data_IF_964304560840
#
_entry.id   IF_964304560840
#
_cell.length_a   1.000
_cell.length_b   1.000
_cell.length_c   1.000
_cell.angle_alpha   90.00
_cell.angle_beta   90.00
_cell.angle_gamma   90.00
#
_symmetry.space_group_name_H-M   'P 1'
#
loop_
_entity.id
_entity.type
_entity.pdbx_description
1 polymer ?
#
# COMPACT_ATOMS: atom_id res chain seq x y z
N UNK A 1 -13.05 8.11 1.46
CA UNK A 1 -12.23 8.11 2.34
C UNK A 1 -12.91 9.52 3.02
N UNK A 2 -12.29 9.78 4.21
CA UNK A 2 -13.29 10.87 5.49
C UNK A 2 -12.13 12.17 5.09
N UNK A 3 -11.27 12.13 4.49
CA UNK A 3 -10.49 12.78 4.51
C UNK A 3 -9.61 13.81 2.92
N UNK A 4 -10.06 14.57 2.43
CA UNK A 4 -8.94 14.68 1.54
C UNK A 4 -7.76 15.55 1.66
N UNK A 5 -6.61 15.08 1.64
CA UNK A 5 -5.20 15.34 1.34
C UNK A 5 -5.27 17.04 0.99
N UNK A 6 -5.28 17.40 0.37
CA UNK A 6 -5.04 18.87 -0.33
C UNK A 6 -5.32 19.78 0.02
N UNK A 7 -6.51 19.51 1.35
CA UNK A 7 -7.20 20.55 2.55
C UNK A 7 -5.91 20.55 3.37
N UNK A 8 -4.63 19.77 3.80
CA UNK A 8 -3.68 20.21 4.12
C UNK A 8 -2.05 20.90 3.72
N UNK A 9 -2.17 21.16 2.81
CA UNK A 9 -1.55 21.46 1.54
C UNK A 9 -1.00 22.79 2.06
N UNK A 10 -1.90 23.86 2.79
CA UNK A 10 -1.20 24.98 3.82
C UNK A 10 -0.32 24.91 4.54
N UNK A 11 -1.18 23.86 5.67
CA UNK A 11 -0.06 23.41 6.55
C UNK A 11 1.01 22.80 6.51
N UNK A 12 1.46 22.12 5.15
CA UNK A 12 2.43 21.14 4.68
C UNK A 12 3.21 22.51 3.97
N UNK A 13 2.81 23.55 3.93
CA UNK A 13 4.07 24.79 3.33
C UNK A 13 4.27 25.43 4.65
N UNK A 14 3.50 25.72 5.64
CA UNK A 14 3.99 26.09 6.94
C UNK A 14 4.96 25.31 7.72
N UNK A 15 5.04 24.38 7.29
CA UNK A 15 5.53 23.12 8.15
C UNK A 15 7.01 22.91 7.25
N UNK A 16 6.94 23.77 6.27
CA UNK A 16 8.31 24.01 5.55
C UNK A 16 8.42 22.60 4.15
N UNK A 17 7.65 22.49 3.88
CA UNK A 17 7.40 21.67 2.59
C UNK A 17 8.18 22.12 1.78
N UNK A 18 8.75 21.49 0.95
CA UNK A 18 9.74 21.64 -0.20
C UNK A 18 9.15 21.45 -1.73
N UNK A 19 8.45 20.47 -1.68
CA UNK A 19 7.81 19.63 -2.49
C UNK A 19 6.41 19.42 -1.93
N UNK A 20 5.57 19.84 -3.16
CA UNK A 20 4.02 19.74 -2.99
C UNK A 20 3.57 18.70 -4.06
N UNK A 21 3.30 16.95 -4.01
CA UNK A 21 2.81 16.27 -4.44
C UNK A 21 1.04 16.50 -4.69
N UNK A 22 0.12 16.96 -5.59
CA UNK A 22 -1.22 17.14 -5.56
C UNK A 22 -1.65 16.01 -6.86
N UNK A 23 -2.90 15.86 -6.58
CA UNK A 23 -4.06 15.33 -7.75
C UNK A 23 -4.16 16.37 -8.59
N UNK A 24 -4.30 15.82 -10.01
CA UNK A 24 -4.39 16.82 -11.29
C UNK A 24 -5.81 16.98 -10.68
N UNK A 25 -6.77 16.39 -10.66
CA UNK A 25 -8.57 16.78 -10.69
C UNK A 25 -8.71 17.63 -9.77
N UNK A 26 -7.72 18.22 -8.58
CA UNK A 26 -8.01 19.57 -7.78
C UNK A 26 -6.78 20.93 -8.22
N UNK A 27 -6.20 20.53 -9.41
CA UNK A 27 -5.64 21.48 -10.16
C UNK A 27 -6.60 22.10 -11.19
N UNK A 28 -6.57 22.92 -11.12
CA UNK A 28 -6.96 23.69 -12.09
C UNK A 28 -6.30 25.26 -12.79
N UNK A 29 -6.21 25.60 -13.77
CA UNK A 29 -5.52 26.71 -13.92
C UNK A 29 -5.89 28.11 -14.45
N UNK A 30 -6.21 28.82 -13.42
CA UNK A 30 -6.40 30.60 -13.32
C UNK A 30 -4.95 31.61 -13.83
N UNK A 31 -5.75 32.53 -13.96
CA UNK A 31 -5.04 33.60 -15.14
C UNK A 31 -3.69 34.07 -14.23
N UNK A 32 -3.94 33.85 -13.06
CA UNK A 32 -2.81 34.09 -11.69
C UNK A 32 -1.81 33.04 -11.86
N UNK A 33 -2.11 31.36 -12.52
CA UNK A 33 -1.46 30.40 -12.52
C UNK A 33 -2.27 29.07 -11.72
N UNK A 34 -1.77 27.86 -11.53
CA UNK A 34 -2.59 26.87 -10.84
C UNK A 34 -3.05 27.36 -9.41
N UNK A 35 -4.13 27.15 -9.46
CA UNK A 35 -5.32 27.00 -7.98
C UNK A 35 -5.44 25.44 -7.97
N UNK A 36 -5.20 25.54 -6.24
CA UNK A 36 -6.17 24.47 -5.81
C UNK A 36 -7.27 24.48 -5.65
N UNK A 37 -7.98 23.50 -6.04
CA UNK A 37 -9.78 23.52 -5.29
C UNK A 37 -10.12 22.06 -4.58
N UNK A 38 -10.50 22.49 -3.43
CA UNK A 38 -11.15 21.66 -3.05
C UNK A 38 -12.61 21.54 -2.39
N UNK A 39 -13.32 21.16 -2.25
CA UNK A 39 -15.07 20.87 -1.88
C UNK A 39 -15.06 22.22 -0.48
N UNK A 40 -13.78 22.46 0.00
CA UNK A 40 -13.52 23.16 1.33
C UNK A 40 -12.79 24.07 0.78
N UNK A 41 -11.82 24.24 -0.04
CA UNK A 41 -10.48 25.01 0.33
C UNK A 41 -10.14 25.87 -1.35
N UNK A 42 -9.89 26.58 -1.12
CA UNK A 42 -9.42 27.18 -2.64
C UNK A 42 -7.89 27.47 -2.53
N UNK A 43 -6.66 27.27 -2.84
CA UNK A 43 -5.45 27.80 -2.57
C UNK A 43 -4.99 28.31 -3.99
N UNK A 44 -4.91 29.58 -3.74
CA UNK A 44 -3.55 29.89 -4.64
C UNK A 44 -2.65 29.55 -4.94
N UNK A 45 -1.73 28.51 -5.72
CA UNK A 45 -0.34 27.99 -5.46
C UNK A 45 0.25 29.22 -5.94
N UNK A 46 0.50 30.00 -6.54
CA UNK A 46 1.06 31.02 -7.03
C UNK A 46 1.17 32.03 -5.53
N UNK A 47 0.68 32.66 -4.71
CA UNK A 47 0.27 33.23 -3.55
C UNK A 47 1.06 32.38 -2.56
N UNK A 48 0.76 31.06 -2.31
CA UNK A 48 1.45 29.80 -1.69
C UNK A 48 2.89 30.00 -1.75
N UNK A 49 3.22 29.71 -2.91
CA UNK A 49 4.77 29.32 -3.44
C UNK A 49 5.57 30.58 -3.59
N UNK A 50 5.18 31.91 -3.58
CA UNK A 50 5.77 33.30 -4.26
C UNK A 50 7.12 33.57 -3.70
N UNK A 51 7.12 33.44 -2.66
CA UNK A 51 8.07 33.86 -2.09
C UNK A 51 9.04 32.37 -1.03
N UNK A 52 8.61 31.19 -1.33
CA UNK A 52 8.90 29.90 -1.20
C UNK A 52 9.26 29.34 -2.17
N UNK A 53 10.72 28.91 -2.17
CA UNK A 53 11.43 28.05 -3.25
C UNK A 53 10.58 26.67 -3.38
N UNK A 54 9.29 26.30 -3.31
CA UNK A 54 8.71 25.19 -3.20
C UNK A 54 8.43 24.70 -5.03
N UNK A 55 8.33 23.32 -5.09
CA UNK A 55 8.19 23.15 -6.15
C UNK A 55 6.55 22.13 -5.72
N UNK A 56 5.61 22.13 -7.11
CA UNK A 56 4.78 21.68 -7.43
C UNK A 56 4.78 20.61 -8.12
N UNK A 57 4.02 19.18 -7.99
CA UNK A 57 4.17 18.10 -8.97
C UNK A 57 2.67 17.63 -9.01
N UNK A 58 2.30 17.80 -10.16
CA UNK A 58 1.16 17.54 -10.53
C UNK A 58 0.97 15.51 -10.83
N UNK A 59 0.11 15.19 -10.08
CA UNK A 59 -0.02 13.55 -10.49
C UNK A 59 -1.68 13.01 -10.76
N UNK A 60 -1.86 12.00 -11.27
CA UNK A 60 -3.19 11.44 -11.61
C UNK A 60 -3.79 11.03 -9.71
N UNK A 61 -2.88 10.33 -9.46
CA UNK A 61 -2.57 9.64 -8.00
C UNK A 61 -1.82 9.51 -7.00
N UNK A 62 -2.31 10.31 -6.20
CA UNK A 62 -1.31 10.58 -5.09
C UNK A 62 -0.85 9.68 -4.02
N UNK A 63 -2.00 8.55 -4.22
CA UNK A 63 -0.80 7.07 -3.35
C UNK A 63 -0.18 6.44 -4.19
N UNK A 64 -0.85 6.68 -5.38
CA UNK A 64 0.31 5.34 -5.88
C UNK A 64 1.26 6.35 -6.15
N UNK A 65 1.82 7.82 -6.23
CA UNK A 65 2.84 8.27 -6.24
C UNK A 65 3.61 8.43 -4.87
N UNK A 66 2.84 8.43 -3.55
CA UNK A 66 3.21 8.48 -2.20
C UNK A 66 4.18 6.64 -2.10
N UNK A 67 3.51 5.59 -2.58
CA UNK A 67 4.43 4.38 -2.75
C UNK A 67 5.33 4.47 -3.85
N UNK A 68 5.33 4.84 -4.96
CA UNK A 68 6.69 4.67 -5.81
C UNK A 68 7.65 6.11 -4.42
N UNK A 69 7.42 7.24 -4.23
CA UNK A 69 8.07 7.57 -3.92
C UNK A 69 8.92 7.51 -2.18
N UNK A 70 7.82 6.64 -2.06
CA UNK A 70 8.61 5.81 0.15
C UNK A 70 9.40 4.56 -0.93
N UNK A 71 9.08 3.79 -1.53
CA UNK A 71 10.26 2.93 -2.39
C UNK A 71 11.54 3.46 -2.69
N UNK A 72 11.51 4.67 -3.58
CA UNK A 72 12.43 5.37 -3.76
C UNK A 72 13.42 5.94 -2.46
N UNK A 73 12.47 6.49 -1.80
CA UNK A 73 13.10 6.88 -0.38
C UNK A 73 14.31 6.21 0.08
N UNK A 74 13.53 4.68 0.22
CA UNK A 74 14.17 3.95 0.90
C UNK A 74 14.88 2.62 -0.06
N UNK A 75 15.62 3.55 -1.16
CA UNK A 75 16.11 2.21 -1.76
C UNK A 75 15.53 1.26 -2.36
N UNK A 76 14.34 1.19 -2.53
CA UNK A 76 13.65 0.13 -3.27
C UNK A 76 13.75 -1.41 -2.30
N UNK A 77 13.39 -1.61 -1.04
CA UNK A 77 13.89 -2.68 -0.30
C UNK A 77 12.55 -3.78 -0.37
N UNK A 78 11.80 -3.66 -1.08
CA UNK A 78 11.05 -4.48 -1.88
C UNK A 78 11.87 -5.63 -2.00
N UNK A 79 12.52 -5.15 -3.55
CA UNK A 79 13.68 -5.83 -4.33
C UNK A 79 14.15 -6.33 -3.97
N UNK A 80 15.01 -6.45 -2.63
CA UNK A 80 16.36 -7.01 -1.94
C UNK A 80 16.46 -7.91 -1.03
N UNK A 81 14.82 -8.26 -0.56
CA UNK A 81 14.88 -9.95 -0.52
C UNK A 81 13.00 -10.29 -1.19
N UNK A 82 12.72 -11.65 -0.55
CA UNK A 82 11.94 -12.67 -1.10
C UNK A 82 10.28 -11.58 -0.29
N UNK A 83 9.33 -11.49 -1.07
CA UNK A 83 7.80 -10.83 -0.73
C UNK A 83 7.13 -11.62 -0.75
N UNK A 84 6.54 -12.26 0.48
CA UNK A 84 5.61 -13.25 0.17
C UNK A 84 3.87 -12.42 0.61
N UNK A 85 3.04 -12.01 0.22
CA UNK A 85 1.93 -11.21 0.29
C UNK A 85 0.29 -12.47 0.56
N UNK A 86 -0.70 -12.55 1.36
CA UNK A 86 -1.31 -13.17 1.61
C UNK A 86 -2.35 -12.47 1.98
N UNK A 87 -3.23 -12.65 1.24
CA UNK A 87 -5.04 -12.32 1.46
C UNK A 87 -5.97 -12.98 1.26
N UNK A 88 -7.26 -12.60 2.24
CA UNK A 88 -8.41 -13.55 2.06
C UNK A 88 -9.25 -12.63 3.41
N UNK A 89 -10.29 -13.63 3.03
CA UNK A 89 -11.03 -12.94 4.13
C UNK A 89 -11.01 -13.35 5.70
N UNK A 90 -10.58 -14.08 5.79
CA UNK A 90 -9.94 -15.14 7.03
C UNK A 90 -8.90 -15.67 6.80
N UNK A 91 -8.24 -15.69 8.01
CA UNK A 91 -6.93 -16.70 7.98
C UNK A 91 -5.80 -15.95 7.71
N UNK A 92 -5.83 -15.02 6.90
CA UNK A 92 -3.84 -13.96 6.93
C UNK A 92 -3.40 -14.12 7.73
N UNK A 93 -3.74 -13.52 8.94
CA UNK A 93 -3.18 -13.91 10.41
C UNK A 93 -2.31 -14.65 10.99
N UNK A 94 -3.07 -16.21 10.58
CA UNK A 94 -3.03 -17.39 11.19
C UNK A 94 -1.53 -17.84 10.15
N UNK A 95 -1.97 -17.73 9.21
CA UNK A 95 -1.34 -18.12 7.25
C UNK A 95 0.29 -17.38 7.44
N UNK A 96 0.29 -16.18 7.85
CA UNK A 96 1.79 -15.82 7.72
C UNK A 96 2.01 -15.71 9.00
N UNK A 97 1.74 -16.12 10.23
CA UNK A 97 2.96 -16.80 10.89
C UNK A 97 2.82 -18.23 11.21
N UNK A 98 2.34 -18.96 10.62
CA UNK A 98 2.97 -20.17 10.28
C UNK A 98 3.79 -20.39 9.26
N UNK A 99 3.38 -19.74 8.44
CA UNK A 99 4.54 -19.43 7.19
C UNK A 99 6.06 -18.74 7.62
N UNK A 100 5.82 -17.59 8.55
CA UNK A 100 7.23 -17.32 9.49
C UNK A 100 7.80 -18.48 9.67
N UNK A 101 6.86 -19.12 11.04
CA UNK A 101 7.37 -19.74 11.84
C UNK A 101 8.16 -21.21 10.89
N UNK A 102 7.70 -21.74 9.63
CA UNK A 102 8.08 -22.82 8.81
C UNK A 102 9.60 -22.32 8.24
N UNK A 103 9.44 -21.10 7.57
CA UNK A 103 10.58 -20.18 6.95
C UNK A 103 11.64 -20.20 7.91
N UNK A 104 11.20 -19.72 9.55
CA UNK A 104 12.28 -19.88 10.07
C UNK A 104 12.89 -20.93 10.88
N UNK A 105 12.24 -21.88 11.01
CA UNK A 105 12.85 -23.01 11.29
C UNK A 105 13.80 -23.95 10.21
N UNK A 106 13.10 -23.83 8.91
CA UNK A 106 14.01 -23.69 7.59
C UNK A 106 14.76 -22.72 7.60
N UNK A 107 15.78 -22.04 8.39
CA UNK A 107 16.27 -20.92 8.63
C UNK A 107 16.93 -19.32 8.38
N UNK A 108 16.08 -19.52 7.13
CA UNK A 108 15.44 -18.10 6.95
C UNK A 108 15.23 -17.22 8.04
N UNK A 109 16.15 -16.30 7.63
CA UNK A 109 15.44 -14.45 8.68
C UNK A 109 14.40 -13.92 7.93
N UNK A 110 13.48 -13.90 8.93
CA UNK A 110 11.58 -13.60 8.27
C UNK A 110 11.66 -11.89 8.90
N UNK A 111 11.47 -11.38 8.30
CA UNK A 111 10.16 -10.20 8.57
C UNK A 111 8.82 -10.55 8.19
N UNK A 112 8.00 -9.67 8.79
CA UNK A 112 6.76 -9.72 9.42
C UNK A 112 5.91 -8.65 9.23
N UNK A 113 4.98 -8.30 8.32
CA UNK A 113 3.89 -6.81 8.31
C UNK A 113 2.42 -7.89 8.25
N UNK A 114 2.01 -7.58 9.79
CA UNK A 114 0.43 -8.15 9.59
C UNK A 114 0.04 -7.06 10.98
N UNK A 115 -1.36 -8.05 10.94
CA UNK A 115 -2.78 -7.64 12.11
C UNK A 115 -2.20 -7.27 13.20
N UNK A 116 -1.24 -8.18 14.09
CA UNK A 116 -1.12 -8.33 15.52
C UNK A 116 0.21 -7.48 15.67
N UNK A 117 0.94 -7.59 14.55
CA UNK A 117 2.63 -6.74 14.95
C UNK A 117 3.18 -6.82 13.60
N UNK A 118 4.29 -6.43 13.65
CA UNK A 118 5.52 -6.10 12.64
C UNK A 118 6.79 -6.35 13.15
N UNK A 119 7.18 -7.26 12.92
CA UNK A 119 8.32 -7.59 13.22
C UNK A 119 9.54 -7.58 11.96
N UNK A 120 10.83 -6.85 12.40
CA UNK A 120 11.73 -6.41 11.51
C UNK A 120 12.92 -7.10 11.10
N UNK A 121 12.55 -8.49 12.20
CA UNK A 121 13.68 -9.69 12.24
C UNK A 121 14.56 -9.07 13.41
N UNK A 122 14.60 -8.25 14.14
CA UNK A 122 15.02 -8.08 15.19
C UNK A 122 13.74 -7.31 16.99
N UNK A 123 13.52 -6.59 16.09
CA UNK A 123 11.95 -6.05 17.07
C UNK A 123 10.85 -5.83 16.62
N UNK A 124 10.13 -6.34 17.82
CA UNK A 124 8.54 -6.20 17.48
C UNK A 124 7.80 -4.82 17.36
N UNK A 125 7.00 -4.26 16.88
CA UNK A 125 6.44 -3.13 16.90
C UNK A 125 4.87 -3.21 16.47
N UNK A 126 3.76 -2.66 17.13
CA UNK A 126 2.12 -2.92 16.93
C UNK A 126 1.96 -2.05 15.92
N UNK A 127 1.18 -2.14 14.87
CA UNK A 127 1.02 -1.39 13.86
C UNK A 127 -0.20 -1.03 14.18
N UNK A 128 -1.33 0.25 13.20
CA UNK A 128 -2.00 0.20 13.52
C UNK A 128 -3.26 -0.27 12.03
N UNK A 129 -2.67 -0.94 11.76
CA UNK A 129 -3.62 -1.32 10.05
C UNK A 129 -2.97 -2.56 9.95
N UNK A 130 -3.48 -3.73 9.51
CA UNK A 130 -3.08 -4.73 8.61
C UNK A 130 -1.94 -4.33 7.55
N UNK A 131 -2.11 -3.42 6.99
CA UNK A 131 -1.27 -3.19 5.97
C UNK A 131 -1.16 -1.79 5.94
N UNK A 132 0.02 -1.35 6.54
CA UNK A 132 0.51 -0.05 7.02
C UNK A 132 0.32 1.18 5.93
N UNK A 133 0.41 2.64 5.67
CA UNK A 133 0.59 3.07 4.70
C UNK A 133 2.12 2.55 4.27
N UNK A 134 2.12 3.51 2.86
CA UNK A 134 3.37 3.01 1.98
C UNK A 134 4.49 3.34 2.42
N UNK A 135 4.56 4.89 3.04
CA UNK A 135 5.85 5.16 3.23
C UNK A 135 6.59 4.21 4.62
N UNK A 136 5.55 3.74 5.60
CA UNK A 136 5.38 2.70 7.02
C UNK A 136 5.71 1.56 6.20
N UNK A 137 5.73 1.16 5.11
CA UNK A 137 5.84 -0.35 5.12
C UNK A 137 7.17 -0.21 4.05
N UNK A 138 7.64 0.36 3.41
CA UNK A 138 9.41 0.40 2.86
C UNK A 138 9.94 0.77 4.20
N UNK A 139 9.59 1.81 5.24
CA UNK A 139 10.49 1.89 6.32
C UNK A 139 10.76 0.73 6.95
N UNK A 140 9.72 0.02 7.20
CA UNK A 140 9.73 -1.24 7.47
C UNK A 140 10.80 -2.29 6.98
N UNK A 141 10.52 -2.39 5.60
CA UNK A 141 11.35 -3.08 4.62
C UNK A 141 12.71 -2.64 4.92
N UNK A 142 12.55 -1.41 4.71
CA UNK A 142 14.47 -0.99 4.68
C UNK A 142 14.89 -1.26 6.16
N UNK A 143 14.52 -1.55 7.34
CA UNK A 143 14.75 -2.19 8.43
C UNK A 143 14.99 -3.56 8.67
N UNK A 144 13.94 -4.32 7.98
CA UNK A 144 14.23 -5.48 7.21
C UNK A 144 15.86 -6.20 6.48
N UNK A 145 15.93 -5.16 5.47
CA UNK A 145 17.53 -5.57 4.52
C UNK A 145 18.24 -4.90 5.18
N UNK A 146 18.33 -4.02 6.42
CA UNK A 146 19.77 -3.71 7.24
C UNK A 146 19.63 -4.91 8.27
N UNK A 147 18.31 -5.40 8.96
CA UNK A 147 18.55 -6.31 9.30
C UNK A 147 18.80 -8.16 8.52
N UNK A 148 19.16 -7.71 7.75
CA UNK A 148 19.68 -9.11 7.00
C UNK A 148 18.14 -10.09 6.42
N UNK A 149 17.00 -9.90 6.57
CA UNK A 149 16.05 -10.73 6.50
C UNK A 149 16.44 -11.14 4.88
N UNK A 150 15.93 -12.67 4.73
CA UNK A 150 15.67 -13.08 3.38
C UNK A 150 14.49 -12.86 2.76
N UNK A 151 13.63 -12.70 3.68
CA UNK A 151 12.13 -12.78 3.50
C UNK A 151 11.12 -11.75 4.22
N UNK A 152 10.27 -11.35 3.63
CA UNK A 152 9.11 -10.58 4.02
C UNK A 152 7.73 -11.38 3.79
N UNK A 153 6.97 -11.79 5.02
CA UNK A 153 5.74 -12.41 5.04
C UNK A 153 4.63 -11.11 5.22
N UNK A 154 3.69 -10.81 4.58
CA UNK A 154 2.78 -9.18 4.59
C UNK A 154 1.34 -9.78 4.54
N UNK A 155 0.65 -9.43 5.18
CA UNK A 155 -0.72 -9.45 4.97
C UNK A 155 -0.96 -8.37 4.31
N UNK A 156 -1.93 -8.64 3.31
CA UNK A 156 -2.16 -7.98 2.02
C UNK A 156 -3.85 -7.95 2.47
N UNK A 157 -4.57 -6.63 3.08
CA UNK A 157 -5.99 -6.44 2.68
C UNK A 157 -6.43 -5.46 1.94
N UNK A 158 -7.72 -5.70 1.23
CA UNK A 158 -8.18 -5.27 0.63
C UNK A 158 -8.13 -3.88 0.80
N UNK A 159 -8.18 -3.04 1.50
CA UNK A 159 -8.20 -1.74 1.92
C UNK A 159 -6.69 -1.01 1.61
N UNK A 160 -5.80 -1.91 1.71
CA UNK A 160 -4.34 -1.63 1.70
C UNK A 160 -4.17 -1.90 0.11
N UNK A 161 -4.24 -2.26 -0.36
CA UNK A 161 -4.84 -2.83 -2.50
C UNK A 161 -5.64 -1.30 -2.39
N UNK A 162 -6.33 -1.32 -2.75
CA UNK A 162 -7.58 0.03 -3.02
C UNK A 162 -6.90 1.41 -2.74
N UNK A 163 -6.03 1.42 -1.69
CA UNK A 163 -5.57 2.67 -1.05
C UNK A 163 -4.07 2.72 -1.92
N UNK A 164 -3.44 1.83 -2.71
CA UNK A 164 -2.76 1.70 -3.44
C UNK A 164 -1.18 1.66 -2.57
N UNK A 165 -1.45 1.18 -1.20
CA UNK A 165 -0.31 1.17 0.06
C UNK A 165 0.75 0.32 -0.67
N UNK A 166 0.66 -0.65 -1.47
CA UNK A 166 1.57 -1.90 -1.88
C UNK A 166 1.47 -1.82 -3.28
N UNK A 167 1.45 -0.14 -3.83
CA UNK A 167 1.61 -0.36 -5.43
C UNK A 167 3.18 -0.61 -6.23
N UNK A 168 3.73 -0.59 -5.33
CA UNK A 168 5.14 -0.48 -5.68
C UNK A 168 6.07 -1.66 -4.89
N UNK A 169 5.24 -2.28 -4.85
CA UNK A 169 5.95 -4.08 -4.17
C UNK A 169 5.39 -5.09 -5.21
N UNK A 170 6.22 -5.58 -5.88
CA UNK A 170 5.96 -7.00 -6.21
C UNK A 170 6.60 -8.07 -5.65
N UNK A 171 5.21 -8.90 -5.26
CA UNK A 171 5.39 -10.22 -4.77
C UNK A 171 6.12 -11.26 -5.46
N UNK A 172 6.81 -11.53 -4.93
CA UNK A 172 7.62 -13.47 -5.19
C UNK A 172 6.15 -14.14 -5.32
N UNK A 173 5.62 -14.34 -3.99
CA UNK A 173 4.45 -15.20 -4.24
C UNK A 173 3.31 -14.41 -3.52
N UNK A 174 2.31 -14.86 -4.15
CA UNK A 174 1.07 -14.07 -3.40
C UNK A 174 -0.02 -15.18 -3.09
N UNK A 175 -0.86 -15.13 -1.83
CA UNK A 175 -1.47 -16.42 -1.75
C UNK A 175 -2.87 -15.88 -1.75
N UNK A 176 -3.84 -16.10 -1.80
CA UNK A 176 -5.19 -16.11 -1.79
C UNK A 176 -5.97 -16.65 -1.01
N UNK A 177 -6.28 -17.09 0.15
CA UNK A 177 -7.00 -18.01 0.89
C UNK A 177 -8.53 -18.54 0.67
N UNK A 178 -9.35 -16.77 0.55
CA UNK A 178 -10.77 -17.39 0.56
C UNK A 178 -11.21 -16.21 0.83
N UNK A 179 -12.44 -15.31 0.13
CA UNK A 179 -13.22 -14.55 -0.29
C UNK A 179 -14.85 -15.06 0.18
N UNK A 180 -15.02 -14.09 1.08
CA UNK A 180 -16.42 -14.35 1.54
C UNK A 180 -16.93 -12.75 2.04
N UNK A 181 -18.30 -12.71 1.63
CA UNK A 181 -18.93 -11.15 1.50
C UNK A 181 -18.28 -10.72 3.18
N UNK A 182 -17.94 -9.51 3.39
CA UNK A 182 -17.56 -8.93 4.41
C UNK A 182 -16.62 -7.36 3.92
N UNK A 183 -16.55 -6.63 5.45
CA UNK A 183 -16.29 -5.35 4.14
C UNK A 183 -16.88 -4.87 3.43
N UNK A 184 -18.31 -4.66 3.45
CA UNK A 184 -19.09 -4.17 2.66
C UNK A 184 -20.02 -2.82 2.88
N UNK A 185 -19.85 -1.85 2.81
CA UNK A 185 -20.87 -0.78 3.48
C UNK A 185 -20.09 0.81 3.90
N UNK A 186 -21.06 1.53 4.27
CA UNK A 186 -20.00 3.10 4.52
C UNK A 186 -18.64 3.52 4.98
N UNK A 187 -17.62 3.35 3.77
CA UNK A 187 -16.27 3.85 4.13
C UNK A 187 -15.62 2.57 3.97
N UNK A 188 -15.74 1.81 3.72
CA UNK A 188 -15.40 0.44 2.96
C UNK A 188 -15.74 -0.24 1.54
N UNK A 189 -15.83 -0.85 1.05
CA UNK A 189 -16.18 -1.48 -0.57
C UNK A 189 -17.47 -1.35 -0.64
N UNK A 190 -18.16 -0.64 -1.85
CA UNK A 190 -19.38 -0.41 -2.14
C UNK A 190 -19.92 -1.57 -2.50
N UNK A 191 -19.52 -2.98 -2.79
CA UNK A 191 -19.94 -3.91 -3.33
C UNK A 191 -18.71 -5.14 -3.20
N UNK A 192 -19.42 -6.99 -2.98
CA UNK A 192 -18.95 -7.63 -2.88
C UNK A 192 -17.75 -7.75 -4.35
N UNK A 193 -18.23 -7.32 -5.75
CA UNK A 193 -17.12 -7.19 -6.46
C UNK A 193 -16.24 -6.41 -6.86
N UNK A 194 -16.57 -5.55 -5.82
CA UNK A 194 -15.37 -4.61 -5.62
C UNK A 194 -14.70 -5.05 -4.96
N UNK A 195 -14.68 -5.74 -4.05
CA UNK A 195 -13.82 -6.21 -2.54
C UNK A 195 -13.19 -7.35 -3.16
N UNK A 196 -13.94 -8.71 -4.12
CA UNK A 196 -13.24 -9.47 -4.67
C UNK A 196 -11.88 -8.76 -5.59
N UNK A 197 -12.41 -7.68 -6.60
CA UNK A 197 -11.33 -7.38 -7.45
C UNK A 197 -10.00 -6.48 -6.83
N UNK A 198 -10.59 -5.73 -5.76
CA UNK A 198 -9.44 -5.23 -4.43
C UNK A 198 -8.60 -6.37 -4.08
N UNK A 199 -8.65 -7.38 -4.16
CA UNK A 199 -8.31 -8.79 -3.40
C UNK A 199 -7.94 -9.53 -4.42
N UNK A 200 -8.51 -9.80 -5.67
CA UNK A 200 -7.60 -10.23 -7.05
C UNK A 200 -6.89 -9.88 -7.55
N UNK A 201 -5.94 -8.50 -7.25
CA UNK A 201 -4.73 -7.67 -7.55
C UNK A 201 -4.20 -8.07 -7.27
N UNK A 202 -3.44 -8.81 -6.28
CA UNK A 202 -2.67 -9.88 -6.08
C UNK A 202 -1.52 -10.51 -6.64
N UNK A 203 -3.13 -10.76 -7.27
CA UNK A 203 -2.88 -12.37 -8.22
C UNK A 203 -1.78 -11.69 -9.58
N UNK A 204 -2.16 -10.32 -9.86
CA UNK A 204 -1.57 -9.19 -10.65
C UNK A 204 -0.25 -8.82 -10.26
N UNK A 205 0.27 -8.86 -9.16
CA UNK A 205 1.35 -7.90 -8.64
C UNK A 205 2.25 -9.08 -7.83
N UNK A 206 2.08 -10.58 -8.39
CA UNK A 206 2.88 -11.34 -7.58
C UNK A 206 4.01 -12.25 -9.04
N UNK A 207 4.80 -13.08 -9.01
CA UNK A 207 5.51 -13.86 -9.97
C UNK A 207 4.32 -15.36 -9.48
N UNK A 208 4.34 -15.81 -8.60
CA UNK A 208 3.73 -16.91 -8.18
C UNK A 208 2.37 -16.89 -7.55
N UNK A 209 1.18 -17.47 -7.67
CA UNK A 209 -0.01 -17.29 -7.01
C UNK A 209 -0.20 -18.82 -6.77
N UNK A 210 -0.91 -18.92 -5.58
CA UNK A 210 -1.00 -19.78 -4.62
C UNK A 210 -2.75 -19.49 -4.15
N UNK A 211 -3.59 -20.30 -4.66
CA UNK A 211 -4.92 -19.94 -4.47
C UNK A 211 -5.79 -21.01 -4.25
N UNK A 212 -7.08 -20.79 -3.19
CA UNK A 212 -7.25 -22.15 -2.48
C UNK A 212 -8.68 -22.59 -3.74
N UNK A 213 -8.41 -23.69 -4.25
CA UNK A 213 -9.30 -23.99 -5.55
C UNK A 213 -10.87 -24.48 -5.16
N UNK A 214 -10.86 -24.90 -3.58
CA UNK A 214 -12.23 -24.96 -3.48
C UNK A 214 -12.99 -23.80 -2.96
N UNK A 215 -12.53 -22.73 -3.32
CA UNK A 215 -13.16 -21.42 -3.41
C UNK A 215 -14.20 -20.82 -5.03
N UNK A 216 -15.36 -20.73 -4.37
CA UNK A 216 -16.32 -20.84 -5.19
C UNK A 216 -15.83 -19.60 -6.25
N UNK A 217 -14.99 -18.79 -6.02
CA UNK A 217 -15.04 -17.12 -6.88
C UNK A 217 -13.60 -17.92 -7.91
N UNK A 218 -13.28 -18.87 -7.37
CA UNK A 218 -11.53 -19.13 -8.29
C UNK A 218 -11.12 -18.67 -9.63
N UNK A 219 -12.39 -18.87 -10.03
CA UNK A 219 -12.49 -18.01 -11.57
C UNK A 219 -12.41 -16.80 -11.64
N UNK A 220 -12.80 -16.16 -10.75
CA UNK A 220 -13.06 -14.73 -10.76
C UNK A 220 -11.54 -13.90 -10.29
N UNK A 221 -11.27 -14.94 -9.48
CA UNK A 221 -10.09 -14.23 -8.59
C UNK A 221 -8.79 -14.58 -9.35
N UNK A 222 -8.73 -15.26 -10.04
CA UNK A 222 -7.72 -15.75 -11.23
C UNK A 222 -8.05 -14.74 -12.54
N UNK A 223 -9.22 -14.23 -12.00
CA UNK A 223 -9.48 -13.38 -13.59
C UNK A 223 -8.85 -11.82 -14.25
N UNK A 224 -7.57 -12.45 -15.58
CA UNK A 224 -6.90 -11.25 -15.72
C UNK A 224 -5.62 -11.41 -14.87
N UNK A 225 -4.88 -12.59 -14.19
CA UNK A 225 -3.93 -12.58 -13.68
C UNK A 225 -3.03 -12.67 -14.38
N UNK A 226 -1.24 -12.56 -13.70
CA UNK A 226 -0.61 -12.45 -14.44
C UNK A 226 0.46 -13.12 -13.73
N UNK A 227 0.84 -14.11 -12.47
CA UNK A 227 1.30 -14.74 -12.21
C UNK A 227 1.17 -16.41 -12.70
N UNK A 228 2.45 -17.07 -12.18
CA UNK A 228 1.95 -18.16 -12.65
C UNK A 228 1.21 -18.82 -11.22
N UNK A 229 0.64 -20.13 -11.46
CA UNK A 229 -0.79 -20.75 -10.56
C UNK A 229 -0.73 -21.72 -10.44
#
# INVERSE_FOLDING_TARGET
>A
YRNNGHEYVPQAVEHGAAVLVVDDRYVIESRSGPVILTEHMKVDVHELIRDRNICVVTVRDTRKALSALSAAFFDHPAERMKMIGITGTNGKTTTAFLTAGILQEAGYRVGMIGTIESYDGRRRETVKNTTPESCEIHRLLSRMVENECDCCVMEVSSQGIALQRTADIFFDIGVFLNIEPDHIGKGEHATFSEYLYCKSRLMRQCGIGIVNQDDPNVDKILAGHTCEV
#
